data_IF_780784303103
#
_entry.id   IF_780784303103
#
_cell.length_a   1.000
_cell.length_b   1.000
_cell.length_c   1.000
_cell.angle_alpha   90.00
_cell.angle_beta   90.00
_cell.angle_gamma   90.00
#
_symmetry.space_group_name_H-M   'P 1'
#
loop_
_entity.id
_entity.type
_entity.pdbx_description
1 polymer ?
#
# COMPACT_ATOMS: atom_id res chain seq x y z
N UNK A 1 33.63 63.47 55.89
CA UNK A 1 34.31 62.29 54.95
C UNK A 1 33.49 61.02 55.09
N UNK A 2 32.19 61.22 53.87
CA UNK A 2 31.41 60.23 54.08
C UNK A 2 31.83 59.26 52.42
N UNK A 3 31.91 57.97 53.32
CA UNK A 3 32.25 56.78 51.66
C UNK A 3 31.12 56.16 51.69
N UNK A 4 30.63 56.28 50.26
CA UNK A 4 29.84 55.82 49.42
C UNK A 4 30.16 54.28 48.87
N UNK A 5 29.48 53.44 49.53
CA UNK A 5 29.84 51.82 48.93
C UNK A 5 28.42 51.79 47.96
N UNK A 6 29.48 51.80 46.98
CA UNK A 6 28.76 51.24 45.32
C UNK A 6 28.16 49.03 45.26
N UNK A 7 27.12 49.05 45.57
CA UNK A 7 26.77 48.18 45.58
C UNK A 7 26.35 47.88 44.18
N UNK A 8 27.20 46.46 43.42
CA UNK A 8 26.74 45.97 42.04
C UNK A 8 25.74 45.19 42.20
N UNK A 9 25.08 45.39 41.79
CA UNK A 9 23.66 44.15 41.31
C UNK A 9 24.19 43.23 40.14
N UNK A 10 24.50 42.15 39.84
CA UNK A 10 24.60 41.13 38.75
C UNK A 10 23.77 40.15 38.94
N UNK A 11 23.31 41.22 37.15
CA UNK A 11 21.63 40.59 37.06
C UNK A 11 22.06 39.20 36.82
N UNK A 12 21.83 37.65 37.19
CA UNK A 12 22.54 36.63 36.07
C UNK A 12 20.87 36.37 35.25
N UNK A 13 21.43 36.15 34.16
CA UNK A 13 20.34 36.06 33.06
C UNK A 13 20.05 34.56 32.80
N UNK A 14 19.34 33.87 33.74
CA UNK A 14 19.22 32.30 33.25
C UNK A 14 17.96 31.73 31.86
N UNK A 15 18.95 31.66 31.02
CA UNK A 15 18.60 31.51 30.24
C UNK A 15 17.83 30.11 30.24
N UNK A 16 16.70 29.86 30.37
CA UNK A 16 16.08 28.28 30.28
C UNK A 16 15.87 28.02 28.94
N UNK A 17 16.77 26.96 28.57
CA UNK A 17 16.24 26.19 27.21
C UNK A 17 15.27 25.42 27.61
N UNK A 18 14.02 25.80 27.44
CA UNK A 18 12.73 24.59 27.03
C UNK A 18 13.12 23.42 26.17
N UNK A 19 14.13 22.57 26.59
CA UNK A 19 14.03 20.89 25.81
C UNK A 19 12.48 20.82 25.87
N UNK A 20 11.24 21.27 25.04
CA UNK A 20 10.61 19.91 24.79
C UNK A 20 10.57 18.81 24.21
N UNK A 21 10.67 18.18 25.41
CA UNK A 21 10.73 16.63 25.05
C UNK A 21 9.11 16.34 24.78
N UNK A 22 9.12 16.28 23.43
CA UNK A 22 8.24 15.35 22.82
C UNK A 22 8.31 13.67 23.29
N UNK A 23 7.74 14.16 24.00
CA UNK A 23 7.46 12.17 24.31
C UNK A 23 7.04 11.55 23.74
N UNK A 24 7.65 10.69 22.20
CA UNK A 24 6.94 9.93 21.75
C UNK A 24 6.57 9.12 22.11
N UNK A 25 4.84 9.05 22.61
CA UNK A 25 4.34 8.11 23.38
C UNK A 25 4.38 6.78 22.01
N UNK A 26 4.99 6.13 22.47
CA UNK A 26 5.11 4.42 21.73
C UNK A 26 3.71 3.76 22.26
N UNK A 27 2.73 3.72 21.31
CA UNK A 27 1.29 2.75 22.31
C UNK A 27 1.95 1.64 21.85
N UNK A 28 1.88 1.20 23.18
CA UNK A 28 2.86 0.16 23.91
C UNK A 28 1.82 -1.02 23.45
N UNK A 29 1.87 -1.93 22.02
CA UNK A 29 1.59 -3.13 22.02
C UNK A 29 1.09 -4.13 20.93
N UNK A 30 0.53 -4.99 20.75
CA UNK A 30 0.75 -5.53 18.88
C UNK A 30 -0.41 -5.11 18.75
N UNK A 31 -0.47 -4.47 17.36
CA UNK A 31 -1.55 -3.72 16.51
C UNK A 31 -2.30 -5.24 15.84
N UNK A 32 -1.92 -6.18 15.97
CA UNK A 32 -2.44 -7.34 15.14
C UNK A 32 -2.15 -8.14 15.69
N UNK A 33 -2.85 -9.90 15.62
CA UNK A 33 -2.44 -10.95 16.11
C UNK A 33 -2.24 -12.01 15.04
N UNK A 34 -1.30 -12.57 14.74
CA UNK A 34 -1.62 -13.67 13.89
C UNK A 34 -2.84 -14.77 13.93
N UNK A 35 -3.43 -14.92 12.33
CA UNK A 35 -4.83 -15.69 12.19
C UNK A 35 -4.37 -16.97 11.71
N UNK A 36 -5.05 -17.98 12.07
CA UNK A 36 -4.79 -19.36 11.07
C UNK A 36 -5.55 -19.26 10.33
N UNK A 37 -5.54 -20.16 9.41
CA UNK A 37 -6.48 -20.10 8.06
C UNK A 37 -6.20 -19.09 7.25
N UNK A 38 -5.88 -17.82 7.25
CA UNK A 38 -5.21 -16.91 7.06
C UNK A 38 -4.70 -17.00 4.75
N UNK A 39 -4.33 -18.66 4.87
CA UNK A 39 -3.89 -18.85 3.63
C UNK A 39 -2.09 -19.27 3.93
N UNK A 40 -1.60 -19.41 2.66
CA UNK A 40 -0.36 -19.68 2.70
C UNK A 40 0.61 -19.04 1.79
N UNK A 41 -0.07 -17.83 1.03
CA UNK A 41 0.84 -17.02 0.09
C UNK A 41 1.49 -16.22 0.66
N UNK A 42 2.52 -16.20 0.56
CA UNK A 42 3.76 -14.99 0.87
C UNK A 42 4.30 -14.34 -0.15
N UNK A 43 4.65 -12.70 -0.03
CA UNK A 43 5.73 -12.14 -0.88
C UNK A 43 6.99 -11.33 0.03
N UNK A 44 7.70 -12.29 -0.59
CA UNK A 44 9.07 -11.92 0.14
C UNK A 44 9.27 -10.33 0.12
N UNK A 45 9.72 -9.57 1.04
CA UNK A 45 10.30 -8.43 1.41
C UNK A 45 11.66 -8.39 1.70
N UNK A 46 12.35 -7.18 1.72
CA UNK A 46 13.86 -6.92 1.95
C UNK A 46 13.92 -7.09 3.55
N UNK A 47 13.12 -7.50 4.38
CA UNK A 47 13.46 -6.98 5.81
C UNK A 47 14.01 -7.98 6.15
N UNK A 48 14.84 -8.19 7.28
CA UNK A 48 15.55 -8.81 8.03
C UNK A 48 14.80 -9.56 8.99
N UNK A 49 13.87 -9.12 9.99
CA UNK A 49 12.96 -9.25 10.69
C UNK A 49 12.13 -10.29 10.40
N UNK A 50 12.04 -11.43 10.55
CA UNK A 50 10.99 -12.68 10.03
C UNK A 50 9.65 -12.22 10.65
N UNK A 51 9.56 -11.57 12.06
CA UNK A 51 7.49 -11.34 12.31
C UNK A 51 7.45 -10.52 11.44
N UNK A 52 8.29 -9.27 10.98
CA UNK A 52 7.66 -8.03 10.23
C UNK A 52 7.28 -9.00 8.98
N UNK A 53 7.88 -9.71 8.16
CA UNK A 53 7.48 -10.75 7.20
C UNK A 53 6.52 -11.04 7.34
N UNK A 54 6.23 -12.16 8.38
CA UNK A 54 4.83 -12.86 9.03
C UNK A 54 3.40 -12.06 8.82
N UNK A 55 3.95 -10.66 9.21
CA UNK A 55 2.58 -9.75 9.72
C UNK A 55 2.52 -8.89 8.07
N UNK A 56 3.72 -8.76 7.45
CA UNK A 56 3.35 -8.13 6.10
C UNK A 56 2.05 -9.06 5.15
N UNK A 57 2.72 -10.86 5.09
CA UNK A 57 2.44 -11.34 4.28
C UNK A 57 0.56 -11.68 4.74
N UNK A 58 0.27 -11.83 6.24
CA UNK A 58 -1.07 -11.54 6.57
C UNK A 58 -1.76 -10.69 6.08
N UNK A 59 -1.46 -9.44 6.25
CA UNK A 59 -1.59 -8.50 5.62
C UNK A 59 -1.80 -8.32 4.46
N UNK A 60 -1.14 -8.80 3.18
CA UNK A 60 -1.06 -9.08 1.67
C UNK A 60 -2.38 -10.27 1.55
N UNK A 61 -2.43 -10.96 2.12
CA UNK A 61 -3.71 -12.24 1.99
C UNK A 61 -4.76 -11.53 2.52
N UNK A 62 -4.95 -10.89 3.83
CA UNK A 62 -6.16 -10.32 3.68
C UNK A 62 -6.30 -9.11 2.65
N UNK A 63 -5.65 -8.41 2.43
CA UNK A 63 -5.76 -6.88 1.14
C UNK A 63 -6.21 -7.53 0.05
N UNK A 64 -6.13 -9.17 -0.09
CA UNK A 64 -6.94 -9.71 -1.45
C UNK A 64 -7.40 -10.55 -1.26
N UNK A 65 -8.13 -10.80 0.15
CA UNK A 65 -9.14 -11.22 0.74
C UNK A 65 -10.66 -10.06 0.80
N UNK A 66 -9.87 -8.88 0.70
CA UNK A 66 -10.88 -7.60 1.21
C UNK A 66 -11.14 -7.45 2.43
N UNK A 67 -10.64 -7.88 3.48
CA UNK A 67 -10.56 -7.94 4.22
C UNK A 67 -9.59 -6.78 5.23
N UNK A 68 -10.26 -5.86 4.64
CA UNK A 68 -9.37 -4.08 4.44
C UNK A 68 -8.40 -4.10 6.25
N UNK A 69 -9.53 -4.08 7.36
CA UNK A 69 -9.39 -3.15 8.51
C UNK A 69 -8.26 -4.27 8.88
N UNK A 70 -8.51 -6.01 9.21
CA UNK A 70 -7.24 -6.65 8.92
C UNK A 70 -5.97 -7.05 8.66
N UNK A 71 -5.93 -5.83 7.00
CA UNK A 71 -5.21 -5.85 6.47
C UNK A 71 -4.11 -4.92 6.89
N UNK A 72 -4.94 -3.68 7.40
CA UNK A 72 -3.94 -2.55 7.24
C UNK A 72 -3.41 -2.64 9.22
N UNK A 73 -4.10 -3.13 9.66
CA UNK A 73 -4.50 -3.56 11.56
C UNK A 73 -2.72 -5.02 11.78
N UNK A 74 -2.14 -5.64 10.27
CA UNK A 74 -1.38 -6.04 9.82
C UNK A 74 -0.01 -5.67 9.68
N UNK A 75 -0.51 -5.28 8.31
CA UNK A 75 1.21 -4.23 8.20
C UNK A 75 1.10 -2.98 9.09
N UNK A 76 0.63 -2.22 10.00
CA UNK A 76 0.71 -1.60 11.00
C UNK A 76 1.83 -2.52 12.34
N UNK A 77 1.15 -3.65 12.67
CA UNK A 77 2.42 -4.20 13.50
C UNK A 77 3.56 -4.70 12.91
N UNK A 78 3.45 -5.06 11.48
CA UNK A 78 4.67 -5.18 10.93
C UNK A 78 5.88 -4.29 10.97
N UNK A 79 5.15 -2.53 10.36
CA UNK A 79 5.73 -1.89 10.80
C UNK A 79 6.18 -1.61 11.94
N UNK A 80 5.45 -1.72 13.21
CA UNK A 80 6.21 -1.45 14.31
C UNK A 80 6.70 -2.28 14.82
N UNK A 81 7.21 -3.63 13.94
CA UNK A 81 8.22 -4.68 14.42
C UNK A 81 9.83 -4.26 13.44
N UNK A 82 9.77 -3.98 12.48
CA UNK A 82 10.68 -2.83 11.76
C UNK A 82 10.50 -1.74 10.87
N UNK A 83 10.68 -0.47 11.65
CA UNK A 83 9.96 0.52 11.76
C UNK A 83 10.91 0.93 10.37
N UNK A 84 12.04 0.85 9.91
CA UNK A 84 12.51 1.22 8.96
C UNK A 84 12.47 0.74 7.73
N UNK A 85 11.33 0.10 7.40
CA UNK A 85 10.97 -1.07 6.31
C UNK A 85 9.85 -0.27 6.14
N UNK A 86 10.00 -0.11 4.49
CA UNK A 86 9.31 0.80 3.53
C UNK A 86 7.80 -0.12 3.13
N UNK A 87 8.19 -1.09 2.76
CA UNK A 87 7.07 -1.84 2.49
C UNK A 87 5.59 -2.21 3.29
N UNK A 88 5.93 -2.41 4.62
CA UNK A 88 4.69 -2.09 5.46
C UNK A 88 3.86 -1.07 5.08
N UNK A 89 4.40 -0.22 4.84
CA UNK A 89 3.59 1.17 4.47
C UNK A 89 2.94 1.34 3.14
N UNK A 90 3.55 1.02 2.26
CA UNK A 90 3.24 0.50 0.96
C UNK A 90 1.87 -0.34 1.11
N UNK A 91 2.32 -1.52 1.76
CA UNK A 91 0.63 -2.49 1.86
C UNK A 91 -0.38 -1.59 2.73
N UNK A 92 -0.25 -0.56 3.65
CA UNK A 92 -1.04 -0.09 3.72
C UNK A 92 -1.56 1.02 2.96
N UNK A 93 -1.02 1.30 2.35
CA UNK A 93 -1.65 2.42 1.03
C UNK A 93 -2.16 1.36 0.60
N UNK A 94 -1.83 -0.07 0.17
CA UNK A 94 -2.37 -0.59 -1.24
C UNK A 94 -4.10 -1.05 -0.38
N UNK A 95 -3.84 -1.29 0.56
CA UNK A 95 -5.08 -1.78 1.35
C UNK A 95 -6.42 -0.14 1.37
N UNK A 96 -6.01 0.85 1.36
CA UNK A 96 -6.55 1.98 1.28
C UNK A 96 -6.70 2.54 -0.33
N UNK A 97 -6.00 1.45 -1.14
CA UNK A 97 -6.12 2.32 -2.18
C UNK A 97 -6.96 1.70 -3.41
N UNK A 98 -6.78 1.78 -4.54
CA UNK A 98 -7.94 1.15 -5.87
C UNK A 98 -8.54 -0.24 -5.38
N UNK A 99 -9.57 -0.29 -5.48
CA UNK A 99 -10.20 -1.47 -5.52
C UNK A 99 -11.52 -1.52 -6.23
N UNK A 100 -11.61 -2.38 -7.30
CA UNK A 100 -12.55 -2.48 -8.24
C UNK A 100 -13.94 -2.86 -7.48
N UNK A 101 -13.96 -3.83 -6.30
CA UNK A 101 -15.29 -4.36 -5.45
C UNK A 101 -15.83 -3.74 -4.30
N UNK A 102 -15.10 -3.04 -3.48
CA UNK A 102 -15.72 -2.20 -2.32
C UNK A 102 -14.75 -1.28 -1.98
N UNK A 103 -14.20 -0.47 -2.67
CA UNK A 103 -13.67 0.83 -3.01
C UNK A 103 -13.14 1.22 -1.12
N UNK A 104 -14.25 1.32 -0.52
CA UNK A 104 -14.15 2.19 0.72
C UNK A 104 -15.32 1.30 1.70
N UNK A 105 -15.36 0.08 1.48
CA UNK A 105 -16.47 -0.05 2.94
C UNK A 105 -15.60 -0.84 4.17
N UNK A 106 -15.82 -0.65 5.25
CA UNK A 106 -15.03 -1.37 6.64
C UNK A 106 -13.99 -0.43 6.45
N UNK A 107 -13.50 0.71 5.62
CA UNK A 107 -12.41 1.58 5.39
C UNK A 107 -12.38 2.82 6.62
N UNK A 108 -11.43 3.24 6.66
CA UNK A 108 -11.47 4.61 7.81
C UNK A 108 -11.93 5.64 7.25
N UNK A 109 -12.27 6.58 8.19
CA UNK A 109 -13.22 7.84 7.03
C UNK A 109 -12.51 8.76 6.08
N UNK A 110 -11.29 8.83 6.27
CA UNK A 110 -10.65 9.15 5.05
C UNK A 110 -9.50 8.07 4.29
N UNK A 111 -9.95 7.13 3.80
CA UNK A 111 -9.01 6.17 3.42
C UNK A 111 -7.65 6.79 2.48
N UNK A 112 -8.37 7.80 1.46
CA UNK A 112 -7.68 8.56 0.85
C UNK A 112 -6.76 9.50 1.36
N UNK A 113 -6.54 10.49 2.40
CA UNK A 113 -5.85 11.33 2.88
C UNK A 113 -4.69 9.86 4.06
N UNK A 114 -5.39 9.16 4.61
CA UNK A 114 -4.69 8.17 5.17
C UNK A 114 -3.94 6.83 4.24
N UNK A 115 -4.15 6.72 3.10
CA UNK A 115 -3.37 6.00 2.16
C UNK A 115 -2.14 7.13 1.70
N UNK A 116 -2.62 7.97 1.27
CA UNK A 116 -1.39 9.80 1.26
C UNK A 116 -0.23 9.46 2.43
N UNK A 117 -0.92 9.33 3.23
CA UNK A 117 0.23 9.33 4.36
C UNK A 117 1.22 8.11 4.63
N UNK A 118 0.56 7.03 4.55
CA UNK A 118 1.20 5.88 4.70
C UNK A 118 2.42 5.64 3.49
N UNK A 119 2.03 5.90 2.13
CA UNK A 119 3.00 5.76 0.74
C UNK A 119 3.81 7.07 1.12
N UNK A 120 3.35 8.17 1.99
CA UNK A 120 4.70 9.29 1.98
C UNK A 120 5.57 8.26 3.19
N UNK A 121 5.13 7.74 4.09
CA UNK A 121 5.88 7.13 5.34
C UNK A 121 7.02 5.99 4.31
N UNK A 122 6.27 5.50 3.21
CA UNK A 122 7.23 4.53 2.92
C UNK A 122 8.29 5.08 1.75
N UNK A 123 7.88 6.26 1.41
CA UNK A 123 9.24 7.06 0.56
C UNK A 123 9.89 7.80 1.34
N UNK A 124 9.99 8.38 2.44
CA UNK A 124 10.60 8.75 3.19
C UNK A 124 11.70 7.40 3.93
N UNK A 125 11.49 6.18 3.55
CA UNK A 125 12.54 5.12 3.90
C UNK A 125 13.19 4.32 2.78
N UNK A 126 12.16 4.72 1.72
CA UNK A 126 12.45 3.77 0.30
C UNK A 126 14.08 3.52 0.00
N UNK A 127 15.18 4.35 0.99
CA UNK A 127 16.45 3.84 0.40
C UNK A 127 16.84 2.35 1.00
N UNK A 128 16.16 1.95 1.82
CA UNK A 128 15.70 0.51 2.37
C UNK A 128 15.15 -0.84 1.74
N UNK A 129 14.71 -0.18 0.56
CA UNK A 129 14.06 -1.18 -0.59
C UNK A 129 14.95 -1.60 -1.31
N UNK A 130 14.59 -3.12 -1.67
CA UNK A 130 15.36 -3.44 -2.99
C UNK A 130 14.76 -2.75 -4.33
N UNK A 131 15.42 -2.92 -5.20
CA UNK A 131 14.46 -2.30 -6.64
C UNK A 131 13.40 -2.50 -7.15
N UNK A 132 13.37 -3.54 -6.76
CA UNK A 132 11.53 -4.14 -7.11
C UNK A 132 10.84 -3.17 -6.17
N UNK A 133 10.89 -3.72 -4.85
CA UNK A 133 10.07 -2.57 -3.97
C UNK A 133 10.08 -1.25 -4.20
N UNK A 134 10.98 -0.41 -4.61
CA UNK A 134 11.15 1.16 -4.83
C UNK A 134 10.69 1.14 -6.28
N UNK A 135 10.26 0.31 -7.13
CA UNK A 135 9.06 0.68 -7.88
C UNK A 135 7.55 0.39 -8.04
N UNK A 136 7.53 -0.57 -6.94
CA UNK A 136 5.63 -0.44 -6.52
C UNK A 136 5.76 0.93 -5.27
N UNK A 137 6.51 1.39 -4.51
CA UNK A 137 6.41 2.57 -3.79
C UNK A 137 6.10 3.79 -4.63
N UNK A 138 6.81 3.48 -5.69
CA UNK A 138 6.79 4.97 -6.51
C UNK A 138 5.70 4.94 -7.73
N UNK A 139 4.92 3.55 -7.94
CA UNK A 139 3.74 3.40 -8.82
C UNK A 139 2.63 3.51 -7.81
N UNK A 140 2.57 3.22 -6.64
CA UNK A 140 1.50 3.81 -5.30
C UNK A 140 1.51 4.77 -5.13
N UNK A 141 2.57 5.80 -5.23
CA UNK A 141 2.55 7.08 -5.34
C UNK A 141 1.67 8.05 -6.23
N UNK A 142 2.25 7.48 -7.29
CA UNK A 142 1.12 7.75 -8.42
C UNK A 142 -0.25 8.19 -8.21
N UNK A 143 -0.86 7.06 -7.57
CA UNK A 143 -2.06 7.19 -7.13
C UNK A 143 -2.57 8.21 -6.59
N UNK A 144 -1.69 8.45 -5.55
CA UNK A 144 -1.90 9.57 -4.21
C UNK A 144 -1.84 10.53 -4.51
N UNK A 145 -0.67 10.83 -5.61
CA UNK A 145 -0.45 12.43 -5.93
C UNK A 145 -1.20 13.25 -6.04
N UNK A 146 -2.04 14.19 -5.00
CA UNK A 146 -2.82 15.11 -5.95
C UNK A 146 -2.26 16.61 -6.21
N UNK A 147 -0.90 16.42 -5.80
CA UNK A 147 0.04 17.59 -6.37
C UNK A 147 0.27 17.99 -7.48
N UNK A 148 0.92 16.44 -8.11
CA UNK A 148 1.51 16.38 -9.27
C UNK A 148 -0.10 15.81 -10.29
N UNK A 149 -0.82 15.48 -10.02
CA UNK A 149 -2.10 15.15 -10.80
C UNK A 149 -3.54 15.51 -9.90
N UNK A 150 -4.16 16.48 -9.84
CA UNK A 150 -5.43 16.99 -9.33
C UNK A 150 -6.67 15.82 -9.40
N UNK A 151 -6.89 15.83 -10.60
CA UNK A 151 -7.86 14.89 -11.39
C UNK A 151 -7.93 13.56 -10.80
N UNK A 152 -8.66 13.23 -9.99
CA UNK A 152 -8.75 11.74 -9.69
C UNK A 152 -8.59 10.24 -10.53
N UNK A 153 -9.75 10.53 -11.86
CA UNK A 153 -9.49 9.75 -13.14
C UNK A 153 -7.90 9.95 -13.67
N UNK A 154 -7.71 11.11 -13.71
CA UNK A 154 -6.32 11.13 -14.25
C UNK A 154 -5.40 10.27 -13.66
N UNK A 155 -5.28 10.31 -12.45
CA UNK A 155 -4.71 9.49 -11.47
C UNK A 155 -4.42 8.12 -11.28
N UNK A 156 -5.95 7.82 -11.45
CA UNK A 156 -6.33 6.40 -11.57
C UNK A 156 -5.57 5.69 -12.89
N UNK A 157 -6.01 6.48 -13.98
CA UNK A 157 -5.00 6.37 -15.25
C UNK A 157 -3.53 5.91 -15.42
N UNK A 158 -3.18 7.58 -14.74
CA UNK A 158 -1.80 7.24 -14.03
C UNK A 158 -1.20 6.18 -13.81
N UNK A 159 -1.56 5.75 -12.63
CA UNK A 159 -1.69 4.18 -12.08
C UNK A 159 -1.69 3.17 -12.65
N UNK A 160 -2.90 2.85 -13.40
CA UNK A 160 -2.88 2.18 -14.77
C UNK A 160 -1.52 1.90 -15.17
N UNK A 161 -0.84 2.97 -15.70
CA UNK A 161 -0.38 3.10 -16.71
C UNK A 161 1.39 2.42 -16.17
N UNK A 162 0.99 2.72 -15.08
CA UNK A 162 2.55 2.28 -14.27
C UNK A 162 2.68 0.55 -14.09
N UNK A 163 1.28 0.03 -13.37
CA UNK A 163 0.99 -1.09 -12.92
C UNK A 163 1.05 -1.80 -14.52
N UNK A 164 1.15 -1.22 -15.76
CA UNK A 164 1.25 -1.94 -16.94
C UNK A 164 2.67 -2.04 -17.12
N UNK A 165 3.16 -0.99 -17.04
CA UNK A 165 4.78 -1.07 -17.33
C UNK A 165 5.56 -2.42 -16.46
N UNK A 166 5.04 -1.78 -14.96
CA UNK A 166 5.45 -2.74 -13.72
C UNK A 166 4.97 -4.46 -14.94
N UNK A 167 3.98 -4.67 -15.03
CA UNK A 167 3.73 -5.97 -15.66
C UNK A 167 4.71 -6.50 -17.39
N UNK A 168 4.86 -5.66 -17.56
CA UNK A 168 5.52 -5.73 -18.94
C UNK A 168 7.16 -6.11 -18.36
N UNK A 169 7.36 -5.27 -17.43
CA UNK A 169 8.75 -5.39 -17.67
C UNK A 169 8.86 -6.99 -15.93
N UNK A 170 7.79 -7.17 -15.70
CA UNK A 170 8.08 -8.77 -14.59
C UNK A 170 6.59 -9.26 -15.08
N UNK A 171 6.47 -10.10 -15.74
CA UNK A 171 5.36 -10.91 -16.05
C UNK A 171 4.91 -11.85 -15.75
N UNK A 172 6.06 -12.14 -14.87
CA UNK A 172 5.99 -13.88 -13.70
C UNK A 172 5.63 -13.50 -11.81
N UNK A 173 5.35 -11.64 -11.96
CA UNK A 173 5.06 -11.43 -10.51
C UNK A 173 3.44 -11.42 -10.15
N UNK A 174 2.90 -12.91 -9.57
CA UNK A 174 1.38 -12.50 -9.53
C UNK A 174 1.04 -11.19 -8.64
N UNK A 175 1.70 -10.53 -7.39
CA UNK A 175 0.92 -9.47 -6.81
C UNK A 175 0.96 -8.19 -8.18
N UNK A 176 2.12 -8.00 -9.02
CA UNK A 176 2.20 -6.95 -10.47
C UNK A 176 1.12 -6.94 -11.43
N UNK A 177 0.73 -8.65 -11.54
CA UNK A 177 -0.48 -8.84 -12.50
C UNK A 177 -1.45 -8.64 -11.68
N UNK A 178 -2.08 -9.10 -10.52
CA UNK A 178 -3.18 -9.05 -9.97
C UNK A 178 -3.15 -6.97 -9.37
N UNK A 179 -2.17 -6.30 -9.28
CA UNK A 179 -2.33 -5.06 -9.61
C UNK A 179 -2.93 -4.00 -10.67
N UNK A 180 -2.23 -4.48 -11.57
CA UNK A 180 -1.99 -4.47 -12.61
C UNK A 180 -3.57 -4.52 -13.19
N UNK A 181 -4.64 -6.00 -12.77
CA UNK A 181 -5.78 -6.11 -13.34
C UNK A 181 -6.42 -5.25 -12.51
N UNK A 182 -6.37 -4.99 -11.00
CA UNK A 182 -7.16 -4.59 -9.76
C UNK A 182 -7.34 -2.94 -10.24
N UNK A 183 -6.11 -2.47 -10.90
CA UNK A 183 -6.48 -0.94 -11.48
C UNK A 183 -6.84 -0.88 -12.96
N UNK A 184 -7.24 -1.35 -13.74
CA UNK A 184 -7.86 -1.76 -14.78
C UNK A 184 -9.42 -1.34 -14.28
N UNK A 185 -9.96 -2.89 -14.17
CA UNK A 185 -11.10 -3.04 -13.47
C UNK A 185 -11.69 -1.99 -12.64
N UNK A 186 -10.67 -1.11 -11.55
CA UNK A 186 -11.34 -0.43 -10.62
C UNK A 186 -11.86 0.94 -11.84
N UNK A 187 -11.14 1.27 -12.47
CA UNK A 187 -11.43 2.50 -13.98
C UNK A 187 -12.83 1.84 -14.45
N UNK A 188 -12.89 0.51 -15.07
CA UNK A 188 -14.05 0.29 -16.19
C UNK A 188 -15.19 -0.11 -15.43
N UNK A 189 -14.97 -0.45 -13.93
CA UNK A 189 -15.82 -1.01 -13.32
C UNK A 189 -17.15 -1.75 -13.64
N UNK A 190 -16.61 -3.26 -13.64
CA UNK A 190 -17.92 -4.25 -14.72
C UNK A 190 -17.82 -3.65 -16.30
N UNK A 191 -17.84 -2.87 -16.47
CA UNK A 191 -17.80 -2.44 -18.01
C UNK A 191 -16.45 -3.34 -18.90
N UNK A 192 -16.39 -4.29 -18.88
CA UNK A 192 -15.31 -5.22 -19.20
C UNK A 192 -15.58 -5.47 -21.10
N UNK A 193 -17.13 -6.71 -21.14
CA UNK A 193 -17.41 -6.94 -22.37
C UNK A 193 -18.71 -5.77 -22.25
N UNK A 194 -19.04 -6.14 -23.46
CA UNK A 194 -19.84 -5.67 -24.23
C UNK A 194 -21.60 -7.01 -24.28
N UNK A 195 -22.46 -6.06 -24.82
CA UNK A 195 -23.69 -7.10 -24.48
C UNK A 195 -24.05 -8.36 -25.75
N UNK A 196 -22.56 -8.42 -26.36
CA UNK A 196 -22.85 -9.87 -27.07
C UNK A 196 -21.72 -10.47 -26.92
N UNK A 197 -20.76 -10.27 -25.34
CA UNK A 197 -19.93 -10.80 -24.95
C UNK A 197 -18.37 -10.84 -25.59
N UNK A 198 -18.34 -9.95 -26.03
CA UNK A 198 -17.21 -9.42 -27.21
C UNK A 198 -16.24 -8.07 -26.14
N UNK A 199 -15.28 -8.35 -26.05
CA UNK A 199 -13.59 -7.70 -25.15
C UNK A 199 -14.25 -6.02 -25.16
N UNK A 200 -14.34 -4.96 -24.38
CA UNK A 200 -13.66 -3.91 -24.59
C UNK A 200 -12.25 -4.09 -24.10
N UNK A 201 -12.03 -2.34 -24.88
CA UNK A 201 -10.73 -1.80 -24.75
C UNK A 201 -9.01 -3.01 -24.37
N UNK A 202 -8.67 -2.97 -23.34
CA UNK A 202 -7.52 -3.72 -22.81
C UNK A 202 -8.13 -5.25 -22.33
N UNK A 203 -9.24 -5.04 -22.08
CA UNK A 203 -9.54 -6.62 -21.16
C UNK A 203 -9.07 -7.82 -21.55
N UNK A 204 -9.20 -8.08 -22.49
CA UNK A 204 -8.01 -9.17 -23.02
C UNK A 204 -6.45 -9.89 -22.94
N UNK A 205 -5.72 -8.32 -22.91
CA UNK A 205 -4.49 -7.83 -22.22
C UNK A 205 -4.49 -8.29 -20.94
N UNK A 206 -5.81 -8.04 -20.02
CA UNK A 206 -5.41 -8.05 -18.58
C UNK A 206 -5.67 -9.24 -18.50
N UNK A 207 -6.60 -9.96 -18.71
CA UNK A 207 -6.75 -11.42 -19.20
C UNK A 207 -5.99 -12.37 -19.14
N UNK A 208 -4.81 -11.95 -20.22
CA UNK A 208 -3.81 -12.94 -20.65
C UNK A 208 -2.73 -12.28 -19.56
N UNK A 209 -2.64 -11.17 -18.63
CA UNK A 209 -2.05 -10.88 -17.88
C UNK A 209 -2.26 -12.44 -16.73
N UNK A 210 -2.99 -12.72 -15.94
CA UNK A 210 -4.03 -12.63 -15.09
C UNK A 210 -3.38 -14.65 -15.33
N UNK A 211 -3.83 -14.81 -16.30
CA UNK A 211 -3.87 -16.01 -17.14
C UNK A 211 -2.51 -16.76 -17.24
N UNK A 212 -0.99 -15.98 -17.27
CA UNK A 212 -0.23 -16.24 -17.29
C UNK A 212 0.20 -17.05 -16.53
N UNK A 213 -0.10 -16.48 -14.90
CA UNK A 213 0.27 -16.47 -13.57
C UNK A 213 -0.46 -17.75 -13.35
N UNK A 214 -1.62 -17.86 -13.51
CA UNK A 214 -2.54 -19.38 -13.38
C UNK A 214 -1.70 -20.32 -13.86
N UNK A 215 -1.42 -20.20 -15.31
CA UNK A 215 -1.00 -21.51 -16.30
C UNK A 215 0.57 -21.97 -15.73
N UNK A 216 1.12 -20.96 -14.54
CA UNK A 216 2.47 -21.42 -14.28
C UNK A 216 2.04 -21.93 -13.02
N UNK A 217 0.79 -22.32 -12.30
CA UNK A 217 1.07 -23.10 -11.47
C UNK A 217 0.78 -22.07 -9.61
N UNK A 218 0.60 -20.87 -9.98
CA UNK A 218 0.72 -20.06 -8.67
C UNK A 218 -0.41 -19.64 -8.16
N UNK A 219 -0.27 -20.22 -6.91
CA UNK A 219 -1.27 -20.15 -6.32
C UNK A 219 -1.23 -18.70 -5.19
N UNK A 220 -2.25 -17.54 -5.86
CA UNK A 220 -2.46 -16.65 -5.89
C UNK A 220 -3.87 -15.74 -5.55
N UNK A 221 -4.20 -15.75 -4.44
CA UNK A 221 -5.42 -15.13 -4.13
C UNK A 221 -6.09 -13.92 -5.04
N UNK A 222 -5.40 -13.31 -5.32
CA UNK A 222 -5.68 -11.78 -5.57
C UNK A 222 -6.09 -12.23 -7.42
N UNK A 223 -5.27 -13.32 -7.76
CA UNK A 223 -5.21 -13.43 -9.30
C UNK A 223 -6.41 -14.01 -9.90
N UNK A 224 -6.34 -15.11 -9.19
CA UNK A 224 -8.01 -15.84 -9.43
C UNK A 224 -8.97 -15.44 -8.84
N UNK A 225 -9.25 -14.79 -7.79
CA UNK A 225 -10.76 -13.69 -7.74
C UNK A 225 -10.73 -12.68 -9.15
N UNK A 226 -9.63 -11.85 -8.99
CA UNK A 226 -10.05 -10.66 -10.14
C UNK A 226 -10.21 -11.20 -11.58
N UNK A 227 -9.37 -12.67 -12.06
CA UNK A 227 -9.82 -13.78 -13.05
C UNK A 227 -11.07 -13.78 -13.14
N UNK A 228 -11.71 -14.15 -12.18
CA UNK A 228 -13.30 -15.05 -12.25
C UNK A 228 -13.96 -13.44 -12.49
N UNK A 229 -14.12 -12.20 -11.60
CA UNK A 229 -14.61 -11.26 -12.00
C UNK A 229 -14.19 -10.71 -13.45
N UNK A 230 -13.21 -10.57 -13.91
CA UNK A 230 -12.88 -9.97 -15.09
C UNK A 230 -13.84 -10.88 -16.30
N UNK A 231 -13.73 -12.46 -16.26
CA UNK A 231 -13.96 -12.83 -17.59
C UNK A 231 -15.74 -13.50 -17.07
N UNK A 232 -16.35 -13.41 -15.98
CA UNK A 232 -17.62 -13.79 -15.52
C UNK A 232 -18.47 -13.54 -16.47
N UNK A 233 -18.62 -12.31 -17.07
CA UNK A 233 -19.51 -11.95 -18.68
C UNK A 233 -18.88 -11.95 -19.29
N UNK A 234 -18.18 -12.78 -20.09
CA UNK A 234 -17.44 -13.20 -21.42
C UNK A 234 -18.67 -14.15 -22.15
N UNK A 235 -18.32 -14.62 -23.28
CA UNK A 235 -19.01 -15.96 -23.62
C UNK A 235 -18.21 -17.24 -23.53
N UNK A 236 -17.07 -17.45 -22.90
CA UNK A 236 -16.16 -17.94 -22.28
C UNK A 236 -15.65 -18.11 -20.86
N UNK A 237 -16.44 -17.64 -20.12
CA UNK A 237 -16.33 -17.61 -18.41
C UNK A 237 -15.41 -19.16 -18.16
N UNK A 238 -14.31 -20.12 -18.76
CA UNK A 238 -14.25 -21.31 -17.88
C UNK A 238 -13.20 -20.71 -18.25
#
# INVERSE_FOLDING_TARGET
MQKESIIFVLSSLILLFGCSDETITIEEGPRAILIDGSGTYSREISTEVERSQTFFDQGLRFAWGFYFPESIASYQEAARLDPMHPMPHWGMAHAMGPNPNSRYARMPDDPQGEGLKAIKRALERIENANPMEKKLIQAMHVFYDKEAIADPNLRDIAYLDEMRRLNDAFPNDPDIAALYAGSYMSIRRWDYWDSDGNPKDETLEVAEALEHIINQGISHPGVYHLHIHLIEASMEPE
#
